data_IF_593235956537
#
_entry.id   IF_593235956537
#
_cell.length_a   1.000
_cell.length_b   1.000
_cell.length_c   1.000
_cell.angle_alpha   90.00
_cell.angle_beta   90.00
_cell.angle_gamma   90.00
#
_symmetry.space_group_name_H-M   'P 1'
#
loop_
_entity.id
_entity.type
_entity.pdbx_description
1 polymer ?
#
# COMPACT_ATOMS: atom_id res chain seq x y z
N UNK A 1 -10.03 -16.43 3.49
CA UNK A 1 -11.14 -15.07 4.12
C UNK A 1 -11.36 -14.04 3.38
N UNK A 2 -9.90 -13.60 2.43
CA UNK A 2 -10.39 -12.30 1.41
C UNK A 2 -11.47 -12.77 0.73
N UNK A 3 -11.59 -13.74 0.40
CA UNK A 3 -12.36 -13.76 -0.87
C UNK A 3 -13.78 -13.59 0.24
N UNK A 4 -14.57 -14.54 1.01
CA UNK A 4 -15.42 -13.50 2.08
C UNK A 4 -15.40 -12.56 1.95
N UNK A 5 -14.34 -11.61 2.36
CA UNK A 5 -14.66 -10.17 2.87
C UNK A 5 -15.16 -9.68 1.77
N UNK A 6 -14.79 -9.65 0.41
CA UNK A 6 -14.77 -8.93 -1.02
C UNK A 6 -16.20 -9.10 -1.38
N UNK A 7 -17.06 -10.70 -0.77
CA UNK A 7 -18.20 -10.70 -1.01
C UNK A 7 -19.46 -9.89 -0.22
N UNK A 8 -18.74 -9.42 0.89
CA UNK A 8 -19.67 -8.59 1.58
C UNK A 8 -19.49 -7.24 0.85
N UNK A 9 -18.38 -6.90 1.06
CA UNK A 9 -17.80 -5.13 0.58
C UNK A 9 -17.64 -4.92 -0.61
N UNK A 10 -17.56 -5.72 -1.42
CA UNK A 10 -16.57 -5.78 -2.60
C UNK A 10 -15.22 -5.54 -3.20
N UNK A 11 -14.82 -5.25 -4.04
CA UNK A 11 -13.11 -4.95 -4.17
C UNK A 11 -13.04 -3.34 -3.51
N UNK A 12 -11.92 -2.89 -2.83
CA UNK A 12 -11.82 -1.45 -3.32
C UNK A 12 -11.33 -1.10 -4.12
N UNK A 13 -11.52 0.68 -4.85
CA UNK A 13 -11.00 1.30 -5.55
C UNK A 13 -9.33 1.34 -5.47
N UNK A 14 -8.89 0.99 -6.15
CA UNK A 14 -7.12 1.65 -5.91
C UNK A 14 -7.15 3.05 -6.06
N UNK A 15 -6.34 3.47 -4.89
CA UNK A 15 -5.80 4.71 -4.56
C UNK A 15 -4.95 5.17 -5.90
N UNK A 16 -4.34 5.89 -6.71
CA UNK A 16 -3.58 7.24 -7.00
C UNK A 16 -2.51 7.74 -6.05
N UNK A 17 -1.25 7.35 -6.51
CA UNK A 17 -0.32 7.84 -6.00
C UNK A 17 0.67 8.09 -7.13
N UNK A 18 1.66 9.18 -6.57
CA UNK A 18 2.48 10.24 -7.29
C UNK A 18 3.82 9.57 -7.28
N UNK A 19 4.80 9.85 -7.75
CA UNK A 19 6.13 9.29 -7.84
C UNK A 19 7.18 9.87 -6.82
N UNK A 20 6.40 10.40 -6.36
CA UNK A 20 7.41 11.09 -4.79
C UNK A 20 7.30 10.02 -3.35
N UNK A 21 8.77 9.63 -3.14
CA UNK A 21 8.62 8.69 -2.03
C UNK A 21 8.44 9.42 -0.76
N UNK A 22 7.37 9.25 0.17
CA UNK A 22 7.14 9.83 1.39
C UNK A 22 7.65 9.17 2.90
N UNK A 23 8.38 7.95 2.62
CA UNK A 23 8.89 6.87 3.16
C UNK A 23 9.21 6.13 2.82
N UNK A 24 10.51 5.14 3.77
CA UNK A 24 11.19 3.96 3.36
C UNK A 24 10.52 3.12 5.04
N UNK A 25 9.97 1.66 4.23
CA UNK A 25 10.17 0.45 5.13
C UNK A 25 11.53 -0.15 5.46
N UNK A 26 12.04 -0.09 6.58
CA UNK A 26 13.10 -1.11 7.14
C UNK A 26 12.94 -2.37 7.65
N UNK A 27 13.50 -3.20 7.56
CA UNK A 27 13.32 -4.45 8.32
C UNK A 27 13.82 -4.69 9.08
N UNK A 28 13.66 -5.79 10.35
CA UNK A 28 14.77 -5.55 11.30
C UNK A 28 16.30 -5.67 11.25
N UNK A 29 16.64 -5.88 10.35
CA UNK A 29 18.01 -6.58 9.76
C UNK A 29 18.29 -5.30 8.95
N UNK A 30 17.77 -4.47 8.27
CA UNK A 30 18.30 -3.28 7.80
C UNK A 30 18.08 -2.93 6.67
N UNK A 31 17.66 -4.16 6.28
CA UNK A 31 17.11 -4.60 4.76
C UNK A 31 16.09 -3.53 4.40
N UNK A 32 15.96 -2.92 3.25
CA UNK A 32 14.92 -1.85 2.77
C UNK A 32 13.98 -2.89 2.04
N UNK A 33 12.46 -3.01 2.46
CA UNK A 33 11.70 -4.17 1.89
C UNK A 33 10.52 -2.97 1.06
N UNK A 34 10.66 -1.82 1.72
CA UNK A 34 9.21 -1.45 0.54
C UNK A 34 9.24 0.47 0.69
N UNK A 35 8.18 0.64 0.10
CA UNK A 35 8.45 2.69 -0.58
C UNK A 35 7.22 3.09 0.02
N UNK A 36 6.97 4.12 0.90
CA UNK A 36 5.50 4.65 0.91
C UNK A 36 5.17 5.49 -0.18
N UNK A 37 4.83 5.69 -1.04
CA UNK A 37 4.40 6.98 -1.97
C UNK A 37 3.72 7.78 -1.28
N UNK A 38 3.47 9.16 -1.75
CA UNK A 38 2.56 10.35 -1.87
C UNK A 38 0.92 10.06 -2.71
N UNK A 39 0.20 9.79 -2.17
CA UNK A 39 -0.78 10.00 -2.59
C UNK A 39 -1.62 11.11 -3.06
N UNK A 40 -1.74 10.98 -4.36
CA UNK A 40 -2.31 11.65 -5.80
C UNK A 40 -3.56 11.91 -4.86
N UNK A 41 -3.67 13.60 -5.19
CA UNK A 41 -5.17 14.42 -4.58
C UNK A 41 -6.81 14.30 -5.71
#
# INVERSE_FOLDING_TARGET
MQQKAAAIVGTPKPLEFTDRVVALVEYRDGSLIDVIKEIKD
#
